data_IF_646677959984
#
_entry.id   IF_646677959984
#
_cell.length_a   1.000
_cell.length_b   1.000
_cell.length_c   1.000
_cell.angle_alpha   90.00
_cell.angle_beta   90.00
_cell.angle_gamma   90.00
#
_symmetry.space_group_name_H-M   'P 1'
#
loop_
_entity.id
_entity.type
_entity.pdbx_description
1 polymer ?
#
# COMPACT_ATOMS: atom_id res chain seq x y z
N UNK A 1 16.55 4.60 -5.05
CA UNK A 1 15.60 5.95 -5.33
C UNK A 1 14.99 5.50 -6.84
N UNK A 2 13.68 5.84 -6.19
CA UNK A 2 12.61 5.89 -7.06
C UNK A 2 13.06 6.57 -8.84
N UNK A 3 12.93 6.12 -9.76
CA UNK A 3 12.82 6.17 -11.32
C UNK A 3 11.77 6.52 -12.12
N UNK A 4 11.52 8.00 -12.48
CA UNK A 4 11.06 8.18 -13.20
C UNK A 4 10.92 8.11 -15.19
N UNK A 5 10.07 6.98 -15.26
CA UNK A 5 10.40 6.50 -16.83
C UNK A 5 9.76 7.74 -17.94
N UNK A 6 10.38 8.28 -18.34
CA UNK A 6 10.36 9.48 -19.06
C UNK A 6 10.20 8.83 -20.69
N UNK A 7 8.88 9.09 -21.50
CA UNK A 7 9.12 8.95 -22.75
C UNK A 7 9.67 9.80 -23.53
N UNK A 8 9.80 9.03 -25.01
CA UNK A 8 10.95 10.06 -25.94
C UNK A 8 10.19 11.34 -26.53
N UNK A 9 9.03 11.72 -25.78
CA UNK A 9 8.22 12.60 -25.85
C UNK A 9 8.46 13.39 -24.61
N UNK A 10 8.96 13.39 -23.38
CA UNK A 10 9.07 13.94 -22.10
C UNK A 10 7.72 13.62 -21.42
N UNK A 11 6.79 13.35 -21.50
CA UNK A 11 5.83 12.32 -20.60
C UNK A 11 6.30 11.43 -19.97
N UNK A 12 6.36 11.73 -18.34
CA UNK A 12 6.14 10.68 -16.87
C UNK A 12 5.34 9.55 -17.57
N UNK A 13 5.95 8.31 -17.79
CA UNK A 13 5.05 6.70 -18.08
C UNK A 13 5.33 6.76 -16.64
N UNK A 14 4.97 7.05 -15.68
CA UNK A 14 4.84 6.13 -14.57
C UNK A 14 3.21 6.78 -14.18
N UNK A 15 2.02 6.09 -13.95
CA UNK A 15 1.11 6.46 -13.64
C UNK A 15 1.21 7.54 -11.71
N UNK A 16 0.27 8.26 -11.79
CA UNK A 16 0.16 8.92 -10.59
C UNK A 16 -0.53 8.71 -9.33
N UNK A 17 -0.86 7.71 -8.90
CA UNK A 17 -1.79 7.86 -7.69
C UNK A 17 -2.53 8.53 -6.84
N UNK A 18 -3.86 8.52 -6.59
CA UNK A 18 -4.07 9.44 -5.84
C UNK A 18 -4.77 8.23 -4.30
N UNK A 19 -5.22 7.52 -4.42
CA UNK A 19 -5.70 6.47 -3.50
C UNK A 19 -5.68 4.91 -3.72
N UNK A 20 -5.88 4.01 -2.97
CA UNK A 20 -6.14 2.78 -3.11
C UNK A 20 -6.89 2.12 -2.88
N UNK A 21 -7.51 1.45 -3.79
CA UNK A 21 -8.36 0.45 -3.56
C UNK A 21 -8.61 -0.79 -3.33
N UNK A 22 -9.16 -1.48 -1.76
CA UNK A 22 -9.33 -2.82 -1.54
C UNK A 22 -10.35 -3.16 -2.25
N UNK A 23 -10.33 -3.99 -3.48
CA UNK A 23 -12.00 -4.80 -4.02
C UNK A 23 -12.20 -6.44 -3.41
N UNK A 24 -12.99 -6.60 -2.61
CA UNK A 24 -13.24 -7.88 -2.19
C UNK A 24 -15.06 -8.05 -2.33
N UNK A 25 -15.81 -8.42 -1.56
CA UNK A 25 -17.20 -8.20 -1.67
C UNK A 25 -17.54 -6.75 -0.82
N UNK A 26 -16.96 -6.00 -0.90
CA UNK A 26 -17.00 -4.92 -0.59
C UNK A 26 -15.81 -3.64 -1.43
N UNK A 27 -16.12 -2.59 -1.26
CA UNK A 27 -14.21 -1.31 -1.68
C UNK A 27 -13.96 -0.91 -0.70
N UNK A 28 -13.31 -1.02 -0.30
CA UNK A 28 -12.76 -0.18 1.16
C UNK A 28 -11.32 0.63 0.59
N UNK A 29 -11.66 2.40 0.78
CA UNK A 29 -10.67 3.36 0.17
C UNK A 29 -9.83 3.59 0.53
N UNK A 30 -8.54 4.01 0.67
CA UNK A 30 -7.80 4.63 1.16
C UNK A 30 -6.84 5.65 0.33
N UNK A 31 -7.17 6.80 0.99
CA UNK A 31 -6.69 7.93 0.39
C UNK A 31 -5.21 8.33 0.71
N UNK A 32 -4.52 9.09 -0.58
CA UNK A 32 -2.94 9.15 -0.18
C UNK A 32 -3.24 10.59 0.44
N UNK A 33 -2.75 10.71 1.48
CA UNK A 33 -2.25 12.29 2.02
C UNK A 33 -1.55 13.24 0.35
N UNK A 34 -0.86 13.02 -0.61
CA UNK A 34 -0.06 13.34 -1.23
C UNK A 34 -0.16 12.41 -2.66
N UNK A 35 -0.41 12.65 -3.89
CA UNK A 35 -0.48 12.20 -5.27
C UNK A 35 0.85 11.60 -5.56
N UNK A 36 1.09 10.22 -5.67
CA UNK A 36 2.49 9.01 -5.51
C UNK A 36 2.95 8.61 -6.43
N UNK A 37 3.78 8.70 -6.99
CA UNK A 37 4.66 7.98 -7.98
C UNK A 37 4.93 6.63 -8.81
N UNK A 38 3.55 5.98 -9.05
CA UNK A 38 3.65 4.12 -9.03
C UNK A 38 4.72 3.86 -9.61
N UNK A 39 5.99 3.36 -9.46
CA UNK A 39 7.19 2.85 -9.40
C UNK A 39 6.71 1.27 -10.09
N UNK A 40 6.27 0.68 -9.28
CA UNK A 40 6.54 -0.94 -9.49
C UNK A 40 5.20 -1.57 -8.57
N UNK A 41 3.85 -1.91 -9.12
CA UNK A 41 2.60 -1.81 -8.89
C UNK A 41 2.54 -2.46 -7.17
N UNK A 42 3.29 -4.03 -7.23
CA UNK A 42 3.13 -4.28 -6.25
C UNK A 42 3.50 -4.33 -4.92
N UNK A 43 4.98 -3.41 -5.07
CA UNK A 43 5.75 -3.08 -4.04
C UNK A 43 4.77 -1.86 -3.32
N UNK A 44 4.45 -0.64 -4.35
CA UNK A 44 3.79 0.55 -4.00
C UNK A 44 2.80 -0.20 -3.07
N UNK A 45 1.60 -0.93 -3.52
CA UNK A 45 0.92 -1.28 -2.89
C UNK A 45 0.85 -2.00 -1.81
N UNK A 46 2.25 -2.76 -1.61
CA UNK A 46 2.54 -3.37 0.25
C UNK A 46 2.80 -2.23 0.61
N UNK A 47 3.81 -0.94 0.60
CA UNK A 47 4.30 -0.07 1.08
C UNK A 47 3.25 0.89 1.86
N UNK A 48 2.06 1.76 0.68
CA UNK A 48 1.21 2.57 0.85
C UNK A 48 0.69 1.78 1.85
N UNK A 49 0.02 0.68 1.79
CA UNK A 49 -0.98 0.12 2.97
C UNK A 49 -0.25 -0.27 4.19
N UNK A 50 1.21 -0.36 4.33
CA UNK A 50 1.66 -0.76 5.58
C UNK A 50 1.70 0.22 6.02
N UNK A 51 2.09 1.79 5.46
CA UNK A 51 2.14 3.02 6.20
C UNK A 51 0.65 3.78 6.35
N UNK A 52 0.08 3.36 5.10
CA UNK A 52 -1.53 3.52 6.06
C UNK A 52 -2.24 3.04 7.31
N UNK A 53 -1.47 1.69 7.79
CA UNK A 53 -2.15 0.73 8.60
C UNK A 53 -1.27 1.61 10.15
N UNK A 54 0.27 1.53 10.22
CA UNK A 54 1.25 2.64 10.92
C UNK A 54 0.51 4.00 11.62
N UNK A 55 -0.15 4.78 10.55
CA UNK A 55 -0.82 5.87 11.01
C UNK A 55 -1.99 5.75 11.14
N UNK A 56 -2.40 4.68 11.01
CA UNK A 56 -3.66 4.45 11.60
C UNK A 56 -4.06 3.24 12.21
N UNK A 57 -3.33 3.01 13.12
CA UNK A 57 -3.51 1.62 14.02
C UNK A 57 -4.70 1.56 14.99
N UNK A 58 -4.89 2.39 15.68
CA UNK A 58 -6.00 3.04 16.31
C UNK A 58 -7.73 2.45 15.48
N UNK A 59 -7.50 2.76 14.46
CA UNK A 59 -8.91 2.65 13.78
C UNK A 59 -9.28 1.10 13.48
N UNK A 60 -7.95 0.30 13.52
CA UNK A 60 -8.13 -1.16 12.61
C UNK A 60 -7.51 -1.71 13.92
N UNK A 61 -7.17 -1.59 15.05
CA UNK A 61 -7.35 -2.93 16.44
C UNK A 61 -6.09 -3.24 16.34
N UNK A 62 -6.04 -4.54 15.97
CA UNK A 62 -4.45 -5.51 15.75
C UNK A 62 -3.81 -5.62 14.28
N UNK A 63 -2.77 -6.34 13.91
CA UNK A 63 -1.88 -6.40 12.93
C UNK A 63 -3.29 -7.40 12.08
N UNK A 64 -3.05 -8.17 12.61
CA UNK A 64 -4.17 -9.77 12.16
C UNK A 64 -5.55 -9.33 12.15
N UNK A 65 -6.32 -8.30 12.49
CA UNK A 65 -7.77 -7.79 12.05
C UNK A 65 -7.54 -6.83 10.84
N UNK A 66 -6.57 -6.07 10.46
CA UNK A 66 -6.31 -5.51 9.35
C UNK A 66 -5.75 -6.39 8.36
N UNK A 67 -5.12 -7.69 8.55
CA UNK A 67 -4.80 -8.67 7.55
C UNK A 67 -6.12 -9.28 7.02
N UNK A 68 -7.43 -9.25 7.80
CA UNK A 68 -8.47 -10.07 8.12
C UNK A 68 -9.11 -9.04 6.49
N UNK A 69 -8.98 -7.96 6.51
CA UNK A 69 -9.73 -7.03 5.29
C UNK A 69 -9.48 -7.83 3.81
N UNK A 70 -7.73 -8.21 3.76
CA UNK A 70 -7.41 -8.78 2.74
C UNK A 70 -7.66 -10.50 2.45
N UNK A 71 -9.07 -11.08 3.85
CA UNK A 71 -9.46 -12.55 3.02
C UNK A 71 -10.66 -12.68 2.11
N UNK A 72 -10.68 -13.52 2.07
CA UNK A 72 -12.06 -13.79 0.78
C UNK A 72 -11.44 -14.47 -0.40
N UNK A 73 -12.14 -14.87 -1.61
CA UNK A 73 -12.05 -14.98 -2.77
C UNK A 73 -11.81 -13.76 -3.59
N UNK A 74 -10.87 -13.83 -4.46
CA UNK A 74 -10.77 -12.75 -5.46
C UNK A 74 -10.57 -11.12 -5.23
N UNK A 75 -10.10 -11.21 -4.14
CA UNK A 75 -9.74 -9.73 -3.16
C UNK A 75 -8.58 -9.02 -4.63
N UNK A 76 -8.84 -7.61 -4.56
CA UNK A 76 -7.62 -6.91 -5.79
C UNK A 76 -7.32 -6.00 -4.97
N UNK A 77 -6.01 -5.23 -4.71
CA UNK A 77 -5.72 -4.03 -4.98
C UNK A 77 -5.49 -2.95 -6.02
N UNK A 78 -6.44 -2.00 -6.24
CA UNK A 78 -6.45 -1.54 -7.17
C UNK A 78 -5.73 0.36 -6.70
N UNK A 79 -5.18 0.44 -7.90
CA UNK A 79 -4.55 1.91 -7.95
C UNK A 79 -5.67 2.43 -8.51
N UNK A 80 -6.20 3.38 -7.88
CA UNK A 80 -6.85 4.75 -8.68
C UNK A 80 -5.60 6.01 -9.40
N UNK A 81 -5.99 6.80 -10.58
CA UNK A 81 -4.69 7.72 -10.68
C UNK A 81 -5.91 8.31 -11.91
N UNK A 82 -5.16 9.48 -12.01
CA UNK A 82 -6.28 10.40 -12.76
C UNK A 82 -6.59 10.26 -14.12
N UNK A 83 -5.91 9.35 -14.61
CA UNK A 83 -6.25 8.40 -15.69
C UNK A 83 -7.14 7.29 -15.67
N UNK A 84 -7.64 7.13 -14.48
CA UNK A 84 -8.71 5.97 -14.04
C UNK A 84 -7.98 4.91 -13.24
N UNK A 85 -9.06 3.58 -12.78
CA UNK A 85 -8.63 2.96 -12.11
C UNK A 85 -7.66 1.45 -12.96
N UNK A 86 -6.65 1.16 -12.41
CA UNK A 86 -5.50 0.28 -12.53
C UNK A 86 -5.24 -0.72 -11.47
N UNK A 87 -5.35 -2.32 -12.12
CA UNK A 87 -4.84 -3.21 -11.37
C UNK A 87 -3.62 -3.37 -10.54
N UNK A 88 -3.53 -3.22 -9.36
CA UNK A 88 -2.09 -2.82 -8.43
C UNK A 88 -1.57 -4.20 -8.70
N UNK A 89 -2.52 -5.05 -7.79
CA UNK A 89 -1.62 -6.86 -7.47
C UNK A 89 -3.44 -7.33 -7.01
N UNK A 90 -3.25 -8.48 -7.23
CA UNK A 90 -4.10 -9.89 -6.87
C UNK A 90 -3.44 -10.26 -5.28
N UNK A 91 -4.53 -10.32 -4.38
CA UNK A 91 -4.27 -11.18 -3.08
C UNK A 91 -4.20 -12.03 -3.02
N UNK A 92 -2.61 -12.37 -3.05
CA UNK A 92 -2.05 -13.75 -2.23
C UNK A 92 -2.12 -13.76 -0.79
N UNK A 93 -1.54 -15.10 -1.06
CA UNK A 93 -0.60 -15.04 0.63
C UNK A 93 0.46 -14.96 0.70
N UNK A 94 1.09 -14.81 -0.81
CA UNK A 94 2.69 -14.28 -0.77
C UNK A 94 2.67 -12.75 -0.41
N UNK A 95 1.26 -12.07 -1.03
CA UNK A 95 1.03 -10.60 -0.61
C UNK A 95 1.09 -10.15 0.67
N UNK A 96 -0.21 -11.42 1.35
CA UNK A 96 -0.49 -10.87 2.64
C UNK A 96 0.68 -10.65 3.73
N UNK A 97 1.64 -12.00 2.88
CA UNK A 97 2.58 -12.16 4.25
C UNK A 97 3.91 -11.05 3.99
N UNK A 98 4.33 -10.71 2.78
CA UNK A 98 5.34 -9.51 2.38
C UNK A 98 4.29 -8.15 3.42
N UNK A 99 3.27 -8.17 3.36
CA UNK A 99 2.42 -6.96 3.81
C UNK A 99 2.80 -7.28 5.56
N UNK A 100 2.30 -7.89 5.89
CA UNK A 100 2.50 -8.60 7.15
C UNK A 100 4.10 -7.46 7.77
N UNK A 101 5.41 -8.14 7.31
CA UNK A 101 6.77 -8.33 7.02
C UNK A 101 6.86 -6.24 7.26
N UNK A 102 6.57 -5.54 6.01
CA UNK A 102 6.71 -4.62 5.86
C UNK A 102 5.78 -3.75 7.01
N UNK A 103 4.45 -3.83 7.59
CA UNK A 103 4.17 -3.06 9.20
C UNK A 103 5.08 -3.38 9.58
N UNK A 104 5.40 -4.85 10.39
CA UNK A 104 5.94 -5.31 11.38
C UNK A 104 7.48 -4.29 11.27
N UNK A 105 8.29 -4.39 10.05
CA UNK A 105 9.27 -3.66 9.87
C UNK A 105 9.19 -2.15 10.00
N UNK A 106 8.04 -1.26 9.56
CA UNK A 106 7.80 0.13 9.98
C UNK A 106 7.47 0.35 11.11
N UNK A 107 6.98 -0.53 11.82
CA UNK A 107 6.76 -0.41 13.50
C UNK A 107 7.69 -0.24 14.25
N UNK A 108 8.81 -1.71 13.99
CA UNK A 108 10.47 -1.35 14.43
C UNK A 108 10.86 -0.10 14.31
N UNK A 109 11.08 -0.02 13.05
CA UNK A 109 11.60 1.64 12.54
C UNK A 109 11.51 2.72 13.33
N UNK A 110 9.95 2.59 13.20
CA UNK A 110 9.34 3.93 14.13
C UNK A 110 9.83 4.16 15.51
N UNK A 111 9.50 2.77 15.96
CA UNK A 111 9.96 2.92 17.81
C UNK A 111 11.72 3.01 17.73
N UNK A 112 12.37 2.60 16.64
CA UNK A 112 13.81 2.85 16.96
C UNK A 112 14.37 4.51 16.64
N UNK A 113 13.39 4.90 15.52
CA UNK A 113 13.41 6.42 15.43
C UNK A 113 13.25 7.50 16.86
N UNK A 114 11.61 6.89 17.28
CA UNK A 114 11.23 7.44 18.31
C UNK A 114 11.89 7.71 19.48
N UNK A 115 12.84 6.83 19.90
CA UNK A 115 13.57 5.93 21.09
C UNK A 115 12.39 5.39 21.89
N UNK A 116 11.28 4.75 21.56
CA UNK A 116 10.96 4.03 22.34
C UNK A 116 11.20 2.09 22.29
N UNK A 117 12.09 2.16 21.23
CA UNK A 117 12.41 0.60 21.51
C UNK A 117 12.98 0.09 22.52
N UNK A 118 12.30 -1.13 23.18
CA UNK A 118 12.83 -2.09 24.26
C UNK A 118 13.32 -3.39 23.52
N UNK A 119 14.87 -3.70 23.75
CA UNK A 119 15.23 -5.37 23.37
C UNK A 119 14.15 -6.49 24.15
#
# INVERSE_FOLDING_TARGET
>A
MPSLKISKRGKALNPIANKILITNSCVIEIDLDQPEIVTEKRSFCIVTIAEHYVENIHKYGCLEDFIKIFSGTNVFVEILTSEGKTLGIEVTTYFKNQLKLAIKGLIVLNSVRDDTFVE
#
